data_IF_910640348037
#
_entry.id   IF_910640348037
#
_cell.length_a   1.000
_cell.length_b   1.000
_cell.length_c   1.000
_cell.angle_alpha   90.00
_cell.angle_beta   90.00
_cell.angle_gamma   90.00
#
_symmetry.space_group_name_H-M   'P 1'
#
loop_
_entity.id
_entity.type
_entity.pdbx_description
1 polymer ?
#
# COMPACT_ATOMS: atom_id res chain seq x y z
N UNK A 1 8.73 -13.18 16.02
CA UNK A 1 9.84 -13.48 14.62
C UNK A 1 10.66 -13.05 14.90
N UNK A 2 12.33 -13.36 14.31
CA UNK A 2 12.98 -12.31 14.22
C UNK A 2 13.29 -12.10 12.57
N UNK A 3 13.10 -11.02 11.67
CA UNK A 3 13.77 -10.92 10.41
C UNK A 3 14.86 -9.83 10.32
N UNK A 4 15.61 -10.20 9.31
CA UNK A 4 17.04 -9.60 8.94
C UNK A 4 16.71 -8.34 8.14
N UNK A 5 16.97 -6.97 7.88
CA UNK A 5 16.19 -5.96 7.25
C UNK A 5 17.67 -4.91 7.44
N UNK A 6 17.81 -3.57 6.22
CA UNK A 6 18.74 -2.83 6.12
C UNK A 6 19.22 -2.25 7.36
N UNK A 7 20.94 -3.26 7.80
CA UNK A 7 21.30 -2.61 9.40
C UNK A 7 20.06 -2.41 10.16
N UNK A 8 19.65 -3.50 10.36
CA UNK A 8 18.63 -3.75 11.39
C UNK A 8 17.83 -5.37 11.82
N UNK A 9 17.24 -5.36 12.84
CA UNK A 9 16.80 -6.50 12.84
C UNK A 9 15.62 -6.34 13.36
N UNK A 10 14.24 -6.86 12.62
CA UNK A 10 12.80 -6.58 12.81
C UNK A 10 11.96 -7.53 14.04
N UNK A 11 11.59 -7.26 15.00
CA UNK A 11 11.28 -8.05 16.39
C UNK A 11 9.67 -8.25 15.77
N UNK A 12 9.39 -9.35 15.67
CA UNK A 12 7.78 -9.17 14.98
C UNK A 12 6.89 -9.98 16.49
N UNK A 13 5.84 -9.65 16.96
CA UNK A 13 5.23 -9.89 18.46
C UNK A 13 4.69 -11.55 18.01
N UNK A 14 4.82 -12.49 18.43
CA UNK A 14 4.27 -13.74 18.19
C UNK A 14 2.70 -13.35 17.81
N UNK A 15 1.79 -12.50 17.08
CA UNK A 15 0.94 -12.55 16.33
C UNK A 15 0.95 -13.11 15.11
N UNK A 16 -0.44 -13.21 14.77
CA UNK A 16 -0.25 -13.92 12.74
C UNK A 16 -1.21 -12.22 12.55
N UNK A 17 -0.39 -10.93 12.12
CA UNK A 17 -1.04 -10.25 11.84
C UNK A 17 0.30 -9.17 10.84
N UNK A 18 -0.13 -8.87 9.91
CA UNK A 18 0.53 -8.64 8.75
C UNK A 18 -0.81 -7.34 8.23
N UNK A 19 0.19 -6.21 7.59
CA UNK A 19 -0.42 -5.28 6.65
C UNK A 19 -1.61 -5.59 6.17
N UNK A 20 -1.42 -6.65 5.36
CA UNK A 20 -2.20 -7.26 4.89
C UNK A 20 -3.51 -7.58 5.33
N UNK A 21 -3.36 -8.07 6.93
CA UNK A 21 -4.73 -7.82 7.95
C UNK A 21 -5.13 -7.01 8.31
N UNK A 22 -4.67 -5.65 8.46
CA UNK A 22 -4.90 -4.44 8.70
C UNK A 22 -5.64 -3.84 7.17
N UNK A 23 -5.25 -4.01 6.12
CA UNK A 23 -6.10 -3.87 4.98
C UNK A 23 -7.34 -4.27 5.04
N UNK A 24 -7.51 -5.31 5.12
CA UNK A 24 -8.89 -6.77 5.12
C UNK A 24 -9.51 -6.31 6.25
N UNK A 25 -9.42 -5.52 7.24
CA UNK A 25 -10.09 -5.13 8.55
C UNK A 25 -10.74 -3.53 8.19
N UNK A 26 -9.64 -2.55 7.27
CA UNK A 26 -10.08 -1.46 7.60
C UNK A 26 -10.71 -0.82 5.91
N UNK A 27 -10.72 -1.63 5.08
CA UNK A 27 -11.50 -1.54 3.75
C UNK A 27 -13.07 -2.17 3.91
N UNK A 28 -13.72 -2.81 5.06
CA UNK A 28 -14.71 -3.27 5.64
C UNK A 28 -15.60 -1.94 5.11
N UNK A 29 -16.15 -2.03 4.02
CA UNK A 29 -17.88 -1.24 4.15
C UNK A 29 -17.56 -0.11 2.58
N UNK A 30 -15.91 0.08 2.64
CA UNK A 30 -15.59 1.08 2.10
C UNK A 30 -15.78 0.67 0.21
N UNK A 31 -15.76 0.92 -1.01
CA UNK A 31 -16.07 1.06 -2.12
C UNK A 31 -14.57 0.97 -3.15
N UNK A 32 -13.65 1.78 -2.35
CA UNK A 32 -12.51 2.26 -2.92
C UNK A 32 -11.10 1.72 -1.49
N UNK A 33 -10.26 1.43 -2.27
CA UNK A 33 -8.76 1.13 -1.05
C UNK A 33 -7.66 1.64 -2.13
N UNK A 34 -7.08 2.61 -1.15
CA UNK A 34 -5.53 2.84 -2.37
C UNK A 34 -4.29 2.80 -0.79
N UNK A 35 -3.43 1.93 -1.20
CA UNK A 35 -2.62 1.46 -0.32
C UNK A 35 -1.04 1.53 -0.71
N UNK A 36 0.01 2.87 -0.59
CA UNK A 36 1.24 3.46 -0.38
C UNK A 36 2.52 1.99 0.06
N UNK A 37 2.86 1.93 -0.36
CA UNK A 37 4.08 1.10 0.09
C UNK A 37 5.54 1.33 -0.82
N UNK A 38 6.43 0.71 -0.24
CA UNK A 38 8.04 0.87 -0.72
C UNK A 38 8.80 0.02 -0.63
N UNK A 39 8.89 -1.16 -0.23
CA UNK A 39 9.34 -2.26 0.50
C UNK A 39 8.98 -3.60 0.67
N UNK A 40 9.18 -5.07 0.52
CA UNK A 40 8.87 -5.96 -0.10
C UNK A 40 7.98 -6.65 1.59
N UNK A 41 7.86 -5.98 2.74
CA UNK A 41 6.89 -5.58 3.83
C UNK A 41 5.47 -5.08 3.17
N UNK A 42 5.56 -4.47 2.44
CA UNK A 42 3.94 -4.38 1.68
C UNK A 42 3.68 -5.34 0.98
N UNK A 43 3.87 -6.24 0.26
CA UNK A 43 3.75 -7.51 -0.75
C UNK A 43 2.03 -8.08 0.42
N UNK A 44 1.88 -8.74 1.22
CA UNK A 44 0.69 -8.67 2.30
C UNK A 44 -0.23 -7.99 2.03
N UNK A 45 -0.06 -6.36 2.09
CA UNK A 45 -1.13 -5.18 1.65
C UNK A 45 -1.23 -5.62 0.36
N UNK A 46 -0.79 -5.53 -0.71
CA UNK A 46 -0.92 -5.65 -1.72
C UNK A 46 -1.83 -7.18 -2.41
N UNK A 47 -1.58 -8.48 -1.78
CA UNK A 47 -2.32 -9.66 -1.72
C UNK A 47 -3.64 -9.71 -1.40
N UNK A 48 -3.52 -8.10 0.02
CA UNK A 48 -4.99 -8.14 0.38
C UNK A 48 -5.72 -7.25 -0.48
N UNK A 49 -4.93 -6.35 -1.28
CA UNK A 49 -5.89 -5.40 -2.80
C UNK A 49 -6.31 -6.67 -3.59
N UNK A 50 -5.90 -7.69 -3.84
CA UNK A 50 -5.81 -8.12 -5.01
C UNK A 50 -7.29 -9.16 -4.33
N UNK A 51 -6.89 -9.56 -3.61
CA UNK A 51 -8.47 -10.39 -2.89
C UNK A 51 -9.54 -9.14 -2.47
N UNK A 52 -9.11 -8.12 -2.45
CA UNK A 52 -10.30 -7.29 -2.27
C UNK A 52 -10.96 -6.93 -3.82
N UNK A 53 -10.56 -6.71 -4.51
CA UNK A 53 -11.04 -6.63 -5.87
C UNK A 53 -11.30 -7.70 -6.96
N UNK A 54 -10.97 -8.88 -6.07
CA UNK A 54 -11.43 -10.31 -6.53
C UNK A 54 -12.88 -10.11 -5.82
N UNK A 55 -13.06 -9.72 -4.67
CA UNK A 55 -14.24 -9.37 -4.41
C UNK A 55 -15.30 -8.21 -4.66
N UNK A 56 -14.67 -7.15 -5.83
CA UNK A 56 -15.90 -6.34 -6.07
C UNK A 56 -15.44 -4.90 -5.92
N UNK A 57 -14.03 -4.55 -5.01
CA UNK A 57 -13.57 -3.31 -4.21
C UNK A 57 -12.73 -2.70 -5.13
N UNK A 58 -13.19 -1.76 -6.05
CA UNK A 58 -12.15 -1.15 -6.56
C UNK A 58 -10.38 -0.78 -5.58
N UNK A 59 -9.65 -1.33 -6.40
CA UNK A 59 -8.14 -0.94 -5.56
C UNK A 59 -7.21 0.01 -6.51
N UNK A 60 -6.32 0.28 -5.88
CA UNK A 60 -5.12 1.09 -6.59
C UNK A 60 -4.00 0.78 -5.25
N UNK A 61 -3.13 -0.29 -6.17
CA UNK A 61 -1.27 -0.10 -5.22
C UNK A 61 -0.48 0.95 -5.88
N UNK A 62 0.52 1.71 -4.86
CA UNK A 62 1.18 2.68 -4.98
C UNK A 62 2.38 2.07 -4.78
N UNK A 63 3.23 2.73 -5.42
CA UNK A 63 4.57 2.58 -5.18
C UNK A 63 5.77 3.20 -4.75
N UNK A 64 6.45 3.66 -3.82
CA UNK A 64 7.23 4.61 -4.11
C UNK A 64 8.65 4.24 -3.81
N UNK A 65 9.31 4.40 -5.44
CA UNK A 65 10.56 3.83 -5.33
C UNK A 65 11.84 4.98 -4.69
N UNK A 66 12.42 4.06 -3.20
CA UNK A 66 13.11 4.63 -2.23
C UNK A 66 14.13 4.93 -2.39
N UNK A 67 15.14 3.95 -2.92
CA UNK A 67 16.19 3.75 -3.52
C UNK A 67 17.01 2.24 -3.94
N UNK A 68 15.88 1.24 -3.67
CA UNK A 68 16.00 -0.35 -4.75
C UNK A 68 14.61 -0.86 -4.42
N UNK A 69 13.96 -0.22 -5.46
CA UNK A 69 12.66 -0.83 -5.78
C UNK A 69 12.74 -2.25 -6.14
N UNK A 70 11.99 -3.35 -4.57
CA UNK A 70 11.71 -4.68 -5.43
C UNK A 70 11.41 -5.09 -7.04
N UNK A 71 11.67 -5.87 -7.65
CA UNK A 71 11.37 -5.74 -9.06
C UNK A 71 10.35 -6.41 -8.82
N UNK A 72 9.52 -7.71 -7.60
CA UNK A 72 8.36 -8.10 -7.17
C UNK A 72 7.77 -7.25 -7.21
N UNK A 73 7.54 -5.85 -6.45
CA UNK A 73 7.09 -5.07 -6.01
C UNK A 73 6.20 -3.75 -7.18
N UNK A 74 7.32 -3.74 -7.63
CA UNK A 74 7.28 -2.76 -9.13
C UNK A 74 6.20 -3.42 -9.72
N UNK A 75 6.38 -4.74 -10.09
CA UNK A 75 5.38 -5.70 -11.21
C UNK A 75 3.60 -5.62 -10.69
N UNK A 76 3.73 -5.58 -9.56
CA UNK A 76 1.95 -5.64 -8.90
C UNK A 76 1.94 -3.90 -8.64
N UNK A 77 2.46 -3.23 -8.84
CA UNK A 77 2.05 -1.82 -8.92
C UNK A 77 1.47 -1.18 -9.79
N UNK A 78 -0.19 -0.23 -9.47
CA UNK A 78 -0.28 0.49 -10.45
C UNK A 78 0.13 1.83 -10.70
N UNK A 79 0.78 2.13 -10.17
CA UNK A 79 1.81 3.44 -9.57
C UNK A 79 3.05 3.04 -9.10
N UNK A 80 4.05 3.80 -10.01
CA UNK A 80 5.50 3.74 -9.17
C UNK A 80 5.86 5.60 -9.02
N UNK A 81 5.96 5.98 -7.71
CA UNK A 81 6.13 7.42 -7.82
C UNK A 81 7.63 7.10 -7.40
N UNK A 82 8.50 8.16 -7.80
CA UNK A 82 10.13 8.32 -7.52
C UNK A 82 10.48 8.86 -6.39
N UNK A 83 9.59 8.98 -5.48
CA UNK A 83 9.94 9.50 -4.00
C UNK A 83 8.60 10.02 -2.83
N UNK A 84 9.01 9.85 -2.15
CA UNK A 84 7.89 10.65 -0.90
C UNK A 84 7.01 11.49 -1.27
N UNK A 85 7.43 12.52 -1.94
CA UNK A 85 6.96 14.19 -2.43
C UNK A 85 6.30 13.76 -3.64
N UNK A 86 6.25 12.33 -4.51
CA UNK A 86 5.38 12.26 -5.22
C UNK A 86 3.87 12.00 -4.72
N UNK A 87 3.98 10.82 -3.38
CA UNK A 87 2.99 10.65 -2.39
C UNK A 87 2.19 11.77 -2.00
N UNK A 88 2.83 12.67 -1.24
CA UNK A 88 2.24 13.84 -0.42
C UNK A 88 1.34 14.63 -2.32
N UNK A 89 1.73 14.71 -3.04
CA UNK A 89 1.20 15.52 -4.34
C UNK A 89 -0.12 14.78 -4.91
N UNK A 90 -0.05 13.31 -5.25
CA UNK A 90 -1.23 12.63 -5.15
C UNK A 90 -2.35 12.43 -4.36
N UNK A 91 -1.68 12.45 -2.86
CA UNK A 91 -2.80 12.49 -2.00
C UNK A 91 -3.98 14.18 -1.70
N UNK A 92 -2.89 15.51 -2.61
CA UNK A 92 -3.22 16.80 -2.53
C UNK A 92 -4.31 16.44 -3.56
N UNK A 93 -4.15 16.15 -4.83
CA UNK A 93 -4.65 16.01 -6.15
C UNK A 93 -5.96 15.46 -5.81
N UNK A 94 -5.81 14.26 -5.21
CA UNK A 94 -7.01 13.53 -4.43
C UNK A 94 -8.23 14.52 -3.63
N UNK A 95 -7.46 14.79 -2.75
CA UNK A 95 -8.23 15.63 -1.58
C UNK A 95 -9.04 17.34 -2.40
N UNK A 96 -8.49 17.60 -3.51
CA UNK A 96 -8.90 18.68 -4.30
C UNK A 96 -10.06 18.08 -5.31
N UNK A 97 -9.64 16.85 -5.95
CA UNK A 97 -10.47 16.37 -6.59
C UNK A 97 -12.44 16.07 -5.78
N UNK A 98 -12.09 15.52 -4.69
CA UNK A 98 -13.10 15.33 -3.66
C UNK A 98 -13.88 16.94 -3.45
N UNK A 99 -13.43 17.75 -3.26
CA UNK A 99 -13.81 19.14 -2.69
C UNK A 99 -14.70 19.46 -3.69
N UNK A 100 -14.06 19.29 -5.16
CA UNK A 100 -14.88 19.98 -6.22
C UNK A 100 -16.53 18.73 -6.49
N UNK A 101 -16.02 17.71 -6.19
CA UNK A 101 -17.25 16.89 -6.14
C UNK A 101 -18.45 17.05 -5.25
N UNK A 102 -17.89 17.42 -4.36
CA UNK A 102 -18.97 18.02 -3.27
C UNK A 102 -19.41 19.46 -3.44
N UNK A 103 -19.20 19.87 -4.14
CA UNK A 103 -19.57 21.69 -4.30
C UNK A 103 -20.76 21.66 -5.83
#
# INVERSE_FOLDING_TARGET
EVRPAKMSYELHPPIDADKGTAVRQLAKGLDLVLFVGDDVGDLPAFEALEALEAAGVETVRVVVDSDELAPELAARADLVLPNPAGVVSLLRSLAEGTRRQAS
#
